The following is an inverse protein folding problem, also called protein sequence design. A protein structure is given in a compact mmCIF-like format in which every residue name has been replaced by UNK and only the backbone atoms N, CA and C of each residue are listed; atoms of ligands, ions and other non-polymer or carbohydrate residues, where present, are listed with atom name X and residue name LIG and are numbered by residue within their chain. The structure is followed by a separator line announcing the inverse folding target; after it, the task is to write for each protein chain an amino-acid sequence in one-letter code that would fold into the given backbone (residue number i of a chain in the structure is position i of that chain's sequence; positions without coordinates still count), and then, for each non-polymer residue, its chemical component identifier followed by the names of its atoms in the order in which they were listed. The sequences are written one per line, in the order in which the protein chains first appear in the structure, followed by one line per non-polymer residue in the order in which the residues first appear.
data_IF_641583995970
#
_entry.id   IF_641583995970
#
_cell.length_a   1.000
_cell.length_b   1.000
_cell.length_c   1.000
_cell.angle_alpha   90.00
_cell.angle_beta   90.00
_cell.angle_gamma   90.00
#
_symmetry.space_group_name_H-M   'P 1'
#
loop_
_entity.id
_entity.type
_entity.pdbx_description
1 polymer ?
#
# COMPACT_ATOMS: atom_id res chain seq x y z
N UNK A 1 -10.11 30.42 -20.27
CA UNK A 1 -9.76 29.09 -19.69
C UNK A 1 -9.33 29.13 -18.37
N UNK A 2 -9.49 28.34 -17.26
CA UNK A 2 -8.95 28.27 -16.65
C UNK A 2 -8.12 26.94 -16.56
N UNK A 3 -6.95 26.99 -16.88
CA UNK A 3 -6.12 25.84 -16.48
C UNK A 3 -6.09 25.22 -15.29
N UNK A 4 -6.20 24.08 -15.56
CA UNK A 4 -6.66 23.61 -13.91
C UNK A 4 -4.93 23.29 -13.88
N UNK A 5 -4.44 23.40 -12.49
CA UNK A 5 -3.59 23.09 -11.78
C UNK A 5 -3.09 21.58 -12.39
N UNK A 6 -2.17 21.43 -13.10
CA UNK A 6 -1.63 19.53 -12.83
C UNK A 6 -2.12 19.33 -11.05
N UNK A 7 -2.85 18.15 -10.61
CA UNK A 7 -2.71 17.96 -9.73
C UNK A 7 -2.22 16.63 -9.27
N UNK A 8 -1.86 15.86 -8.62
CA UNK A 8 -1.44 14.71 -7.86
C UNK A 8 -2.50 13.60 -8.85
N UNK A 9 -2.25 12.52 -9.61
CA UNK A 9 -2.39 11.19 -9.84
C UNK A 9 -2.74 10.51 -8.64
N UNK A 10 -3.69 9.36 -8.42
CA UNK A 10 -3.89 8.65 -7.38
C UNK A 10 -4.02 7.08 -7.50
N UNK A 11 -3.82 6.15 -6.97
CA UNK A 11 -3.72 4.70 -7.63
C UNK A 11 -4.45 3.90 -6.30
N UNK A 12 -5.61 3.06 -6.03
CA UNK A 12 -6.28 2.68 -5.36
C UNK A 12 -5.31 1.09 -4.83
N UNK A 13 -4.88 1.18 -3.44
CA UNK A 13 -4.11 0.09 -2.97
C UNK A 13 -5.67 -0.77 -1.80
N UNK A 14 -5.86 -1.63 -2.54
CA UNK A 14 -7.50 -2.82 -1.78
C UNK A 14 -6.54 -3.80 -1.75
N UNK A 15 -6.97 -4.68 -1.32
CA UNK A 15 -7.38 -6.48 -1.19
C UNK A 15 -7.42 -7.03 0.37
N UNK A 16 -7.09 -8.69 0.52
CA UNK A 16 -8.19 -9.15 1.61
C UNK A 16 -6.61 -10.47 1.45
N UNK A 17 -6.41 -10.29 2.99
CA UNK A 17 -5.37 -11.31 3.49
C UNK A 17 -5.72 -12.24 4.45
N UNK A 18 -5.79 -13.71 4.32
CA UNK A 18 -5.68 -14.61 5.09
C UNK A 18 -4.59 -15.88 5.61
N UNK A 19 -5.18 -16.72 6.36
CA UNK A 19 -4.38 -17.36 7.56
C UNK A 19 -4.45 -18.75 7.09
N UNK A 20 -4.02 -19.56 6.56
CA UNK A 20 -3.65 -21.17 6.71
C UNK A 20 -4.20 -21.37 8.37
N UNK A 21 -5.57 -21.75 8.79
CA UNK A 21 -5.12 -22.27 10.12
C UNK A 21 -5.43 -23.93 10.15
N UNK A 22 -4.69 -25.05 10.69
CA UNK A 22 -4.78 -26.20 10.82
C UNK A 22 -5.41 -26.53 12.47
N UNK A 23 -6.67 -26.81 12.33
CA UNK A 23 -6.75 -27.14 13.99
C UNK A 23 -6.43 -28.74 13.97
N UNK A 24 -5.65 -29.21 15.43
CA UNK A 24 -4.90 -30.58 15.12
C UNK A 24 -5.64 -31.60 15.83
N UNK A 25 -6.80 -31.42 15.69
CA UNK A 25 -8.45 -32.33 15.79
C UNK A 25 -9.10 -32.74 14.76
N UNK A 26 -8.60 -31.97 13.50
CA UNK A 26 -9.52 -33.16 12.43
C UNK A 26 -9.20 -34.38 12.02
N UNK A 27 -9.36 -35.63 11.87
CA UNK A 27 -8.74 -36.75 11.21
C UNK A 27 -8.55 -36.43 9.42
N UNK A 28 -9.44 -35.60 9.36
CA UNK A 28 -8.44 -34.84 7.67
C UNK A 28 -8.48 -33.56 7.77
N UNK A 29 -7.17 -33.32 7.47
CA UNK A 29 -6.88 -32.19 7.45
C UNK A 29 -6.98 -31.29 6.23
N UNK A 30 -8.25 -30.54 6.72
CA UNK A 30 -8.74 -29.58 5.80
C UNK A 30 -8.20 -28.55 6.66
N UNK A 31 -7.09 -27.55 5.41
CA UNK A 31 -6.63 -26.56 6.32
C UNK A 31 -7.84 -25.24 6.62
N UNK A 32 -8.53 -24.76 7.47
CA UNK A 32 -9.12 -23.61 7.48
C UNK A 32 -8.21 -22.22 6.73
N UNK A 33 -9.33 -21.48 6.09
CA UNK A 33 -8.64 -20.29 5.68
C UNK A 33 -9.92 -19.05 6.52
N UNK A 34 -8.58 -18.30 7.54
CA UNK A 34 -9.68 -17.52 8.33
C UNK A 34 -8.69 -15.68 8.36
N UNK A 35 -9.95 -14.78 7.84
CA UNK A 35 -8.94 -13.19 7.71
C UNK A 35 -7.97 -12.99 8.69
N UNK A 36 -7.30 -12.19 8.46
CA UNK A 36 -6.63 -11.61 9.83
C UNK A 36 -6.84 -10.34 9.93
N UNK A 37 -6.93 -9.81 11.29
CA UNK A 37 -6.93 -8.99 11.75
C UNK A 37 -5.32 -7.75 11.98
N UNK A 38 -4.56 -6.85 11.53
CA UNK A 38 -4.04 -5.98 11.98
C UNK A 38 -3.61 -4.84 11.02
N UNK A 39 -2.87 -3.52 11.97
CA UNK A 39 -2.09 -2.23 11.54
C UNK A 39 -1.63 -2.88 10.57
N UNK A 40 -1.62 -2.10 9.49
CA UNK A 40 -0.75 -1.79 8.14
C UNK A 40 -0.81 -0.11 7.96
N UNK A 41 0.96 -0.14 8.43
CA UNK A 41 1.39 0.82 7.35
C UNK A 41 2.10 1.25 6.48
N UNK A 42 1.61 2.05 5.41
CA UNK A 42 2.12 1.87 4.27
C UNK A 42 2.93 3.41 4.11
N UNK A 43 4.41 3.34 3.78
CA UNK A 43 5.11 4.22 3.71
C UNK A 43 5.69 4.91 2.36
N UNK A 44 5.94 5.48 1.91
CA UNK A 44 6.73 6.31 0.45
C UNK A 44 7.72 6.32 0.63
N UNK A 45 8.73 5.61 -0.01
CA UNK A 45 9.84 5.87 -0.21
C UNK A 45 10.46 6.12 -1.55
N UNK A 46 11.00 6.80 -2.18
CA UNK A 46 12.38 6.64 -3.37
C UNK A 46 13.23 5.95 -3.31
N UNK A 47 13.26 5.12 -4.29
CA UNK A 47 14.35 3.68 -4.61
C UNK A 47 15.80 4.75 -4.10
N UNK A 48 16.79 4.23 -3.40
CA UNK A 48 17.81 4.68 -3.12
C UNK A 48 18.76 4.59 -4.54
N UNK A 49 18.28 4.69 -5.63
CA UNK A 49 19.64 4.94 -6.93
C UNK A 49 19.99 5.95 -6.81
N UNK A 50 20.92 6.46 -7.60
CA UNK A 50 21.61 7.79 -7.94
C UNK A 50 20.94 7.46 -8.87
N UNK A 51 19.61 8.73 -8.78
CA UNK A 51 18.86 9.13 -9.59
C UNK A 51 19.66 10.35 -10.36
N UNK A 52 19.72 10.61 -11.59
CA UNK A 52 20.67 12.18 -11.94
C UNK A 52 19.16 13.08 -11.59
N UNK A 53 20.10 14.24 -10.96
CA UNK A 53 19.05 15.45 -10.51
C UNK A 53 18.18 15.59 -11.12
N UNK A 54 16.66 16.10 -10.76
CA UNK A 54 15.46 16.30 -11.54
C UNK A 54 15.25 17.82 -12.01
N UNK A 55 16.42 18.21 -12.95
CA UNK A 55 16.27 19.50 -13.31
C UNK A 55 15.02 20.23 -13.70
N UNK A 56 14.13 20.63 -13.10
CA UNK A 56 12.92 21.24 -13.55
C UNK A 56 12.96 22.72 -13.57
N UNK A 57 11.99 23.25 -14.24
CA UNK A 57 12.27 24.45 -14.51
C UNK A 57 10.97 25.21 -13.96
N UNK A 58 11.09 25.42 -12.74
CA UNK A 58 9.61 25.94 -11.92
C UNK A 58 9.34 27.22 -12.63
N UNK A 59 8.09 27.86 -13.16
CA UNK A 59 7.71 29.00 -13.34
C UNK A 59 6.76 29.40 -12.08
N UNK A 60 7.04 30.50 -11.23
CA UNK A 60 6.26 30.53 -9.66
C UNK A 60 6.91 30.31 -8.92
N UNK A 61 5.87 30.16 -7.74
CA UNK A 61 6.79 30.24 -6.34
C UNK A 61 6.79 28.54 -6.04
N UNK A 62 7.62 27.70 -5.34
CA UNK A 62 7.68 26.86 -5.22
C UNK A 62 6.47 26.29 -4.73
N UNK A 63 6.18 24.92 -4.67
CA UNK A 63 5.18 23.99 -3.71
C UNK A 63 5.45 22.64 -3.52
N UNK A 64 5.87 22.85 -1.76
CA UNK A 64 6.03 21.71 -1.85
C UNK A 64 5.06 20.40 -1.27
N UNK A 65 5.19 19.64 -1.78
CA UNK A 65 4.08 18.57 -1.29
C UNK A 65 4.75 17.39 -0.54
N UNK A 66 4.78 16.98 0.29
CA UNK A 66 5.18 15.85 1.42
C UNK A 66 4.68 14.30 1.10
N UNK A 67 4.89 13.30 0.66
CA UNK A 67 4.33 12.34 0.84
C UNK A 67 4.26 11.42 2.64
N UNK A 68 3.70 11.81 2.99
CA UNK A 68 3.26 11.34 4.80
C UNK A 68 2.90 9.39 4.36
N UNK A 69 3.56 8.77 5.60
CA UNK A 69 2.86 7.47 5.78
C UNK A 69 1.47 7.22 6.01
N UNK A 70 0.94 6.32 5.61
CA UNK A 70 -0.52 6.08 5.76
C UNK A 70 -0.75 4.79 6.39
N UNK A 71 -2.00 5.24 7.45
CA UNK A 71 -2.12 3.65 8.06
C UNK A 71 -3.94 3.56 8.00
N UNK A 72 -3.39 1.90 7.45
CA UNK A 72 -4.87 1.45 7.05
C UNK A 72 -5.09 0.18 8.19
N UNK A 73 -6.01 -1.01 8.67
CA UNK A 73 -6.67 -1.96 9.13
C UNK A 73 -6.78 -2.81 8.23
N UNK A 74 -6.09 -4.22 8.71
CA UNK A 74 -7.04 -5.50 8.08
C UNK A 74 -8.05 -5.81 9.24
N UNK A 75 -9.42 -5.54 8.56
CA UNK A 75 -10.63 -6.33 9.50
C UNK A 75 -11.22 -7.82 8.50
N UNK A 76 -11.21 -8.39 9.30
CA UNK A 76 -11.12 -9.83 8.98
C UNK A 76 -10.82 -10.40 7.46
N UNK A 77 -9.16 -10.13 7.53
CA UNK A 77 -8.62 -9.99 6.27
C UNK A 77 -8.62 -8.53 5.33
N UNK A 78 -9.79 -7.92 5.38
CA UNK A 78 -10.10 -7.09 4.44
C UNK A 78 -9.63 -5.75 4.61
N UNK A 79 -8.26 -4.74 3.64
CA UNK A 79 -7.58 -3.77 3.99
C UNK A 79 -8.91 -2.79 4.01
N UNK A 80 -8.61 -1.75 5.28
CA UNK A 80 -9.52 -0.53 5.10
C UNK A 80 -8.63 0.29 5.83
N UNK A 81 -9.04 1.80 5.53
CA UNK A 81 -8.57 2.75 6.28
C UNK A 81 -9.00 3.35 7.34
N UNK A 82 -10.65 2.90 7.34
CA UNK A 82 -11.73 3.45 8.47
C UNK A 82 -12.64 2.21 8.35
N UNK A 83 -13.33 2.50 9.46
CA UNK A 83 -14.89 0.97 9.90
C UNK A 83 -16.19 0.99 8.44
N UNK A 84 -15.64 1.82 7.41
CA UNK A 84 -16.84 1.84 6.44
C UNK A 84 -15.85 2.12 4.72
N UNK A 85 -14.48 2.19 4.96
CA UNK A 85 -13.48 2.68 3.90
C UNK A 85 -12.69 1.20 3.74
N UNK A 86 -12.75 0.96 2.49
CA UNK A 86 -12.14 -0.80 1.70
C UNK A 86 -10.50 -0.38 1.10
N UNK A 87 -10.59 1.44 1.00
CA UNK A 87 -9.80 1.46 -0.34
C UNK A 87 -8.48 2.44 0.20
N UNK A 88 -7.42 2.66 0.18
CA UNK A 88 -6.10 3.18 0.52
C UNK A 88 -6.10 4.05 -0.60
N UNK A 89 -5.73 5.22 -1.15
CA UNK A 89 -5.65 6.04 -2.18
C UNK A 89 -4.10 6.35 -1.68
N UNK A 90 -3.27 5.96 -2.91
CA UNK A 90 -2.05 6.42 -2.97
C UNK A 90 -1.57 7.16 -3.89
N UNK A 91 -0.21 7.80 -3.98
CA UNK A 91 0.08 8.71 -4.94
C UNK A 91 0.79 8.03 -6.22
N UNK A 92 0.73 7.95 -7.48
CA UNK A 92 0.77 7.55 -8.55
C UNK A 92 2.29 8.42 -8.76
N UNK A 93 2.95 7.32 -9.65
CA UNK A 93 4.13 8.12 -9.99
C UNK A 93 4.13 8.81 -11.42
N UNK A 94 3.98 9.41 -11.75
CA UNK A 94 3.54 10.53 -12.64
C UNK A 94 3.96 11.63 -12.90
N UNK A 95 3.71 12.28 -14.29
CA UNK A 95 5.03 13.27 -14.66
C UNK A 95 5.19 14.27 -13.43
N UNK A 96 3.76 14.49 -13.20
CA UNK A 96 4.05 15.97 -12.11
C UNK A 96 5.05 15.68 -10.94
N UNK A 97 5.21 14.47 -10.59
CA UNK A 97 6.24 14.09 -9.29
C UNK A 97 8.06 14.25 -9.91
N UNK A 98 7.93 14.57 -11.05
CA UNK A 98 8.99 14.32 -11.97
C UNK A 98 10.00 13.31 -11.46
N UNK A 99 9.78 12.18 -10.90
CA UNK A 99 10.77 10.94 -10.59
C UNK A 99 11.04 9.83 -11.72
N UNK A 100 11.87 9.47 -11.98
CA UNK A 100 12.02 8.52 -12.93
C UNK A 100 10.95 7.28 -12.76
N UNK A 101 10.32 6.52 -14.11
CA UNK A 101 9.78 5.52 -14.07
C UNK A 101 10.23 4.58 -13.01
N UNK A 102 9.54 3.84 -11.96
CA UNK A 102 9.65 3.09 -10.72
C UNK A 102 10.63 3.72 -9.54
N UNK A 103 10.62 4.75 -9.60
CA UNK A 103 11.74 5.26 -8.44
C UNK A 103 10.72 5.92 -7.14
N UNK A 104 9.74 5.73 -7.17
CA UNK A 104 8.19 5.57 -6.19
C UNK A 104 7.99 4.46 -5.84
N UNK A 105 8.31 3.90 -4.34
CA UNK A 105 8.08 2.70 -3.84
C UNK A 105 7.30 3.14 -2.39
N UNK A 106 6.51 2.28 -2.36
CA UNK A 106 5.86 2.12 -1.05
C UNK A 106 6.28 0.60 -0.38
N UNK A 107 6.34 0.89 1.08
CA UNK A 107 6.75 0.36 2.00
C UNK A 107 5.61 -0.70 2.09
N UNK A 108 5.17 -1.90 2.92
CA UNK A 108 3.77 -2.01 3.34
C UNK A 108 4.23 -2.65 4.94
N UNK A 109 4.18 -2.64 6.04
CA UNK A 109 4.55 -2.94 7.25
C UNK A 109 3.06 -3.84 8.40
N UNK A 110 3.45 -4.58 8.48
CA UNK A 110 2.02 -5.29 9.67
C UNK A 110 2.80 -5.12 10.84
N UNK A 111 1.71 -4.49 11.93
CA UNK A 111 1.93 -4.63 12.93
C UNK A 111 0.51 -5.49 14.19
N UNK A 112 0.46 -5.71 15.09
CA UNK A 112 -0.50 -5.78 15.88
C UNK A 112 -1.66 -7.11 15.35
N UNK A 113 -0.74 -8.16 14.65
CA UNK A 113 -1.52 -8.91 13.72
C UNK A 113 -2.46 -10.45 14.94
N UNK A 114 -3.82 -10.23 14.46
CA UNK A 114 -3.94 -11.55 15.44
C UNK A 114 -5.04 -12.33 14.58
N UNK A 115 -5.27 -13.75 14.12
CA UNK A 115 -6.93 -14.49 14.00
C UNK A 115 -7.73 -14.46 15.27
N UNK A 116 -9.04 -14.61 14.90
CA UNK A 116 -9.82 -15.30 15.81
C UNK A 116 -9.56 -16.55 16.73
N UNK A 117 -8.79 -17.39 17.06
CA UNK A 117 -8.07 -18.12 17.72
C UNK A 117 -6.88 -17.64 18.01
N UNK A 118 -6.15 -16.27 18.16
CA UNK A 118 -5.11 -16.09 18.98
C UNK A 118 -3.61 -15.30 17.93
N UNK A 119 -3.29 -15.09 18.63
CA UNK A 119 -1.81 -14.71 17.90
C UNK A 119 -0.97 -15.21 16.99
N UNK A 120 -1.03 -14.87 15.81
CA UNK A 120 0.08 -15.26 14.78
C UNK A 120 1.37 -14.48 14.51
N UNK A 121 2.85 -14.66 13.95
CA UNK A 121 3.44 -14.18 13.15
C UNK A 121 3.27 -13.17 12.26
N UNK A 122 3.44 -12.03 12.66
CA UNK A 122 3.12 -10.65 11.95
C UNK A 122 3.86 -10.97 10.41
N UNK A 123 2.60 -10.93 9.68
CA UNK A 123 3.41 -11.25 8.31
C UNK A 123 4.56 -10.30 7.69
N UNK A 124 5.38 -10.55 7.21
CA UNK A 124 6.82 -10.02 6.27
C UNK A 124 6.34 -8.56 5.92
N UNK A 125 6.93 -7.88 5.80
CA UNK A 125 7.19 -6.49 4.97
C UNK A 125 7.23 -6.69 3.85
N UNK A 126 6.16 -6.13 2.88
CA UNK A 126 6.26 -5.93 1.38
C UNK A 126 6.83 -4.47 0.83
N UNK A 127 6.44 -4.87 -0.90
CA UNK A 127 7.38 -3.19 -1.17
C UNK A 127 6.33 -3.67 -2.95
N UNK A 128 5.36 -2.17 -3.17
CA UNK A 128 4.82 -2.28 -4.05
C UNK A 128 5.26 -0.85 -5.19
N UNK A 129 5.63 -1.17 -6.15
CA UNK A 129 6.13 0.14 -7.18
C UNK A 129 4.63 1.08 -7.41
N UNK A 130 4.77 2.01 -7.53
CA UNK A 130 3.42 3.29 -7.61
C UNK A 130 3.75 3.16 -9.10
N UNK A 131 2.45 2.40 -9.53
CA UNK A 131 1.98 2.96 -10.96
C UNK A 131 1.98 4.04 -11.45
N UNK A 132 2.58 4.38 -12.83
CA UNK A 132 2.43 5.18 -13.67
C UNK A 132 1.34 5.77 -14.29
N UNK A 133 0.13 4.79 -13.80
CA UNK A 133 -1.35 5.39 -13.77
C UNK A 133 -2.47 5.75 -12.74
N UNK A 134 -2.95 6.41 -13.24
CA UNK A 134 -3.92 7.11 -12.58
C UNK A 134 -5.38 6.03 -12.39
N UNK A 135 -5.93 6.46 -11.37
CA UNK A 135 -7.07 4.77 -10.74
C UNK A 135 -6.73 3.57 -10.75
N UNK A 136 -5.09 3.00 -11.35
CA UNK A 136 -5.15 1.19 -10.94
C UNK A 136 -4.99 1.50 -9.59
N UNK A 137 -5.49 -0.21 -9.57
CA UNK A 137 -5.84 -1.12 -8.72
C UNK A 137 -4.60 -1.81 -8.40
N UNK A 138 -4.23 -2.24 -7.41
CA UNK A 138 -3.02 -2.88 -6.74
C UNK A 138 -3.49 -3.73 -5.98
N UNK A 139 -3.90 -4.94 -5.71
CA UNK A 139 -4.26 -5.65 -4.42
C UNK A 139 -3.05 -6.15 -3.91
N UNK A 140 -3.11 -5.63 -2.80
CA UNK A 140 -2.32 -6.21 -1.60
C UNK A 140 -1.98 -7.81 -1.84
N UNK A 141 -2.85 -8.86 -1.57
CA UNK A 141 -2.45 -10.28 -2.30
C UNK A 141 -1.33 -10.51 -3.20
N UNK A 142 -1.07 -9.40 -3.60
CA UNK A 142 -0.44 -9.45 -5.00
C UNK A 142 0.71 -9.56 -4.98
N UNK A 143 0.93 -8.80 -3.33
CA UNK A 143 2.23 -7.97 -2.99
C UNK A 143 3.00 -8.66 -1.35
N UNK A 144 1.86 -9.40 -1.03
CA UNK A 144 2.52 -10.32 0.42
C UNK A 144 2.80 -11.62 -0.23
N UNK A 145 3.85 -11.87 0.40
CA UNK A 145 4.43 -13.24 0.08
C UNK A 145 4.41 -13.82 1.77
#
# INVERSE_FOLDING_TARGET
MTTRTPGLDYFKLKGFMDAVVTDEVDENLVPDRKGINARVTVTPLVNDKDYPEVVATIEGAPRIEVLCPVVGRLDDGVLKTTATQADIWLVANTAIIGLPDDALVYRVEFSESCVQQGPRPTPDAAQVRGPNIADAVVDLSSIAV
#
